data_IF_537060053960
#
_entry.id   IF_537060053960
#
_cell.length_a   1.000
_cell.length_b   1.000
_cell.length_c   1.000
_cell.angle_alpha   90.00
_cell.angle_beta   90.00
_cell.angle_gamma   90.00
#
_symmetry.space_group_name_H-M   'P 1'
#
loop_
_entity.id
_entity.type
_entity.pdbx_description
1 polymer ?
#
# COMPACT_ATOMS: atom_id res chain seq x y z
N UNK A 1 1.34 -15.51 14.13
CA UNK A 1 -0.01 -14.61 14.13
C UNK A 1 -0.14 -14.82 12.22
N UNK A 2 -1.52 -14.60 11.84
CA UNK A 2 -1.39 -14.74 10.37
C UNK A 2 -1.43 -13.08 9.59
N UNK A 3 -1.28 -12.33 8.84
CA UNK A 3 -1.24 -11.44 8.23
C UNK A 3 -1.60 -11.54 7.14
N UNK A 4 -2.86 -10.81 6.75
CA UNK A 4 -3.44 -10.78 4.88
C UNK A 4 -3.26 -9.80 4.29
N UNK A 5 -2.17 -9.60 2.98
CA UNK A 5 -1.82 -8.33 2.42
C UNK A 5 -2.93 -7.84 1.18
N UNK A 6 -2.97 -6.67 1.28
CA UNK A 6 -3.85 -7.05 -0.17
C UNK A 6 -2.64 -6.25 -1.07
N UNK A 7 -3.03 -7.16 -2.34
CA UNK A 7 -2.13 -6.95 -3.26
C UNK A 7 -2.30 -6.45 -4.84
N UNK A 8 -3.25 -5.57 -4.26
CA UNK A 8 -3.62 -4.73 -5.53
C UNK A 8 -2.46 -4.20 -6.51
N UNK A 9 -1.82 -3.46 -5.93
CA UNK A 9 -0.60 -2.99 -6.49
C UNK A 9 0.83 -4.13 -6.77
N UNK A 10 0.39 -4.71 -6.72
CA UNK A 10 2.16 -5.71 -6.71
C UNK A 10 2.35 -5.99 -8.10
N UNK A 11 1.25 -5.76 -9.46
CA UNK A 11 1.85 -5.85 -10.49
C UNK A 11 2.05 -4.48 -10.95
N UNK A 12 2.12 -3.34 -10.35
CA UNK A 12 2.75 -2.21 -10.82
C UNK A 12 4.26 -1.61 -9.87
N UNK A 13 5.19 -2.50 -10.20
CA UNK A 13 6.54 -1.93 -9.47
C UNK A 13 6.90 -0.37 -9.68
N UNK A 14 6.47 0.04 -10.68
CA UNK A 14 6.49 1.69 -11.09
C UNK A 14 5.86 3.06 -10.38
N UNK A 15 4.93 2.00 -9.27
CA UNK A 15 4.45 3.03 -8.63
C UNK A 15 4.55 2.98 -7.22
N UNK A 16 3.99 4.28 -6.15
CA UNK A 16 4.93 4.08 -5.14
C UNK A 16 3.76 3.23 -4.15
N UNK A 17 2.87 2.44 -4.20
CA UNK A 17 2.49 1.77 -3.41
C UNK A 17 2.52 0.17 -4.16
N UNK A 18 3.24 -0.23 -5.62
CA UNK A 18 3.92 -1.27 -6.01
C UNK A 18 4.79 -1.22 -5.54
N UNK A 19 6.06 -0.86 -5.26
CA UNK A 19 7.03 -0.79 -4.67
C UNK A 19 6.75 -0.88 -3.22
N UNK A 20 5.98 -0.03 -2.50
CA UNK A 20 5.65 -0.21 -0.91
C UNK A 20 5.53 -1.42 0.01
N UNK A 21 4.54 -2.23 -1.58
CA UNK A 21 4.28 -3.40 -1.02
C UNK A 21 5.26 -4.99 -1.21
N UNK A 22 6.15 -4.36 -2.16
CA UNK A 22 6.77 -5.55 -2.56
C UNK A 22 8.21 -5.35 -1.12
N UNK A 23 8.55 -4.35 -1.34
CA UNK A 23 9.23 -4.14 0.07
C UNK A 23 8.78 -4.23 1.36
N UNK A 24 7.63 -4.22 1.66
CA UNK A 24 7.14 -4.72 2.96
C UNK A 24 6.98 -5.69 3.01
N UNK A 25 6.63 -6.53 2.08
CA UNK A 25 6.77 -7.84 1.90
C UNK A 25 7.88 -8.88 1.76
N UNK A 26 8.63 -8.12 1.50
CA UNK A 26 10.10 -8.48 0.89
C UNK A 26 11.38 -8.58 2.91
N UNK A 27 10.51 -7.25 3.36
CA UNK A 27 11.45 -7.40 4.71
C UNK A 27 10.69 -8.14 5.95
N UNK A 28 9.10 -8.29 5.57
CA UNK A 28 8.08 -9.12 6.84
C UNK A 28 9.28 -10.44 6.62
N UNK A 29 9.01 -11.01 5.62
CA UNK A 29 9.44 -12.70 5.31
C UNK A 29 11.05 -12.91 5.85
N UNK A 30 11.75 -11.96 5.84
CA UNK A 30 12.90 -11.60 6.42
C UNK A 30 13.06 -11.53 8.27
N UNK A 31 12.43 -10.44 8.46
CA UNK A 31 12.72 -9.92 10.02
C UNK A 31 11.55 -10.49 10.62
N UNK A 32 10.57 -11.05 10.36
CA UNK A 32 9.60 -11.79 10.72
C UNK A 32 9.02 -12.91 10.32
N UNK A 33 10.07 -14.24 10.48
CA UNK A 33 9.72 -15.39 9.63
C UNK A 33 8.92 -15.99 10.42
N UNK A 34 8.46 -15.60 11.70
CA UNK A 34 7.29 -16.63 12.24
C UNK A 34 5.79 -15.88 11.48
N UNK A 35 6.02 -15.21 10.86
CA UNK A 35 4.14 -14.70 10.23
C UNK A 35 4.33 -15.79 9.30
N UNK A 36 2.83 -16.18 9.18
CA UNK A 36 2.20 -16.19 7.75
C UNK A 36 1.43 -15.10 7.07
N UNK A 37 2.40 -15.22 6.03
CA UNK A 37 1.48 -14.18 5.04
C UNK A 37 1.16 -14.20 4.13
N UNK A 38 -0.13 -14.15 3.72
CA UNK A 38 -0.77 -14.32 2.33
C UNK A 38 -1.15 -13.11 2.20
N UNK A 39 -0.86 -12.86 0.44
CA UNK A 39 -0.95 -11.79 -0.49
C UNK A 39 -2.40 -12.25 -1.10
N UNK A 40 -3.55 -11.50 -1.16
CA UNK A 40 -4.69 -11.15 -1.35
C UNK A 40 -4.53 -10.41 -3.32
N UNK A 41 -4.95 -10.83 -4.24
CA UNK A 41 -4.50 -10.38 -5.43
C UNK A 41 -5.71 -10.42 -6.39
N UNK A 42 -6.35 -10.02 -7.61
CA UNK A 42 -7.13 -10.29 -8.58
C UNK A 42 -6.50 -11.21 -9.21
N UNK A 43 -7.89 -12.35 -9.37
CA UNK A 43 -7.25 -13.11 -10.33
C UNK A 43 -6.90 -13.38 -11.67
N UNK A 44 -7.36 -11.97 -12.14
CA UNK A 44 -6.65 -11.15 -13.53
C UNK A 44 -4.90 -10.75 -13.82
N UNK A 45 -4.56 -11.06 -12.04
CA UNK A 45 -3.26 -10.66 -12.19
C UNK A 45 -2.14 -11.96 -12.33
N UNK A 46 -1.58 -11.58 -13.71
CA UNK A 46 -1.16 -13.04 -14.52
C UNK A 46 0.94 -12.77 -13.46
N UNK A 47 1.20 -11.72 -13.69
CA UNK A 47 2.52 -11.62 -13.32
C UNK A 47 2.60 -11.27 -11.56
N UNK A 48 3.30 -12.33 -10.92
CA UNK A 48 3.60 -12.64 -9.25
C UNK A 48 4.93 -12.34 -9.34
N UNK A 49 5.61 -11.88 -9.83
CA UNK A 49 7.19 -11.76 -10.24
C UNK A 49 7.97 -10.89 -9.16
N UNK A 50 9.24 -11.62 -8.58
CA UNK A 50 9.75 -11.21 -7.13
C UNK A 50 8.97 -11.32 -5.97
N UNK A 51 8.16 -12.31 -5.88
CA UNK A 51 7.07 -12.91 -4.67
C UNK A 51 8.24 -13.27 -4.11
N UNK A 52 8.07 -13.18 -2.16
CA UNK A 52 9.44 -13.47 -1.51
C UNK A 52 8.83 -14.77 -1.55
N UNK A 53 9.98 -15.94 -1.03
CA UNK A 53 9.23 -17.67 -0.22
C UNK A 53 8.63 -17.72 0.50
N UNK A 54 7.64 -18.61 0.56
CA UNK A 54 6.72 -18.53 1.98
C UNK A 54 6.03 -17.61 2.19
N UNK A 55 5.64 -17.13 0.90
CA UNK A 55 4.21 -16.04 0.96
C UNK A 55 2.96 -16.53 0.46
N UNK A 56 2.36 -17.42 0.77
CA UNK A 56 0.89 -17.39 -0.12
C UNK A 56 0.06 -16.73 -0.75
N UNK A 57 -0.13 -16.82 -2.14
CA UNK A 57 -0.83 -15.61 -2.76
C UNK A 57 -2.76 -16.83 -2.79
N UNK A 58 -3.25 -15.38 -2.51
CA UNK A 58 -4.55 -16.26 -2.73
C UNK A 58 -5.48 -14.97 -3.89
N UNK A 59 -5.76 -15.22 -5.08
CA UNK A 59 -6.54 -14.63 -5.88
C UNK A 59 -7.97 -14.64 -5.59
N UNK A 60 -8.89 -13.61 -6.15
CA UNK A 60 -9.71 -13.33 -5.94
C UNK A 60 -10.74 -12.53 -7.20
N UNK A 61 -11.47 -13.24 -7.24
CA UNK A 61 -12.29 -12.49 -8.78
C UNK A 61 -12.83 -11.31 -8.49
N UNK A 62 -12.79 -10.47 -9.43
CA UNK A 62 -12.66 -9.02 -10.13
C UNK A 62 -13.97 -9.13 -10.97
N UNK A 63 -15.16 -8.68 -10.94
CA UNK A 63 -15.77 -9.13 -12.25
C UNK A 63 -16.03 -7.88 -13.28
N UNK A 64 -15.43 -6.93 -12.94
CA UNK A 64 -15.57 -5.49 -13.23
C UNK A 64 -13.63 -4.88 -13.49
N UNK A 65 -13.76 -4.47 -14.77
CA UNK A 65 -12.41 -3.48 -14.53
C UNK A 65 -12.48 -2.15 -14.10
N UNK A 66 -11.39 -1.56 -14.43
CA UNK A 66 -10.83 -0.22 -14.25
C UNK A 66 -11.00 0.19 -12.73
N UNK A 67 -11.53 0.93 -12.13
CA UNK A 67 -11.66 1.98 -10.64
C UNK A 67 -12.89 1.41 -10.13
N UNK A 68 -14.13 0.78 -10.62
CA UNK A 68 -15.43 -0.10 -10.02
C UNK A 68 -14.33 -1.41 -9.74
N UNK A 69 -13.56 -1.67 -10.65
CA UNK A 69 -13.26 -3.15 -10.17
C UNK A 69 -12.09 -2.92 -8.75
N UNK A 70 -11.39 -1.84 -8.68
CA UNK A 70 -10.79 -1.70 -8.00
C UNK A 70 -11.73 -1.32 -6.10
N UNK A 71 -12.66 -0.81 -6.37
CA UNK A 71 -13.70 -0.26 -5.39
C UNK A 71 -14.30 -1.92 -5.09
N UNK A 72 -14.77 -2.45 -6.07
CA UNK A 72 -14.99 -4.24 -5.52
C UNK A 72 -14.09 -4.85 -5.07
N UNK A 73 -12.95 -4.55 -5.50
CA UNK A 73 -11.95 -5.53 -5.31
C UNK A 73 -11.22 -5.15 -3.63
N UNK A 74 -11.35 -4.13 -3.03
CA UNK A 74 -11.49 -2.92 -1.94
C UNK A 74 -12.39 -3.60 -0.75
N UNK A 75 -13.12 -3.11 -1.05
CA UNK A 75 -14.80 -3.41 -0.37
C UNK A 75 -15.61 -4.61 -0.19
N UNK A 76 -15.17 -6.17 -1.18
CA UNK A 76 -15.75 -6.99 -1.04
C UNK A 76 -15.19 -8.32 -1.18
N UNK A 77 -14.09 -8.60 -2.08
CA UNK A 77 -13.21 -9.39 -2.59
C UNK A 77 -12.23 -9.49 -1.54
N UNK A 78 -11.32 -8.53 -1.19
CA UNK A 78 -9.88 -8.42 -0.01
C UNK A 78 -11.20 -9.17 1.46
N UNK A 79 -11.91 -8.31 1.60
CA UNK A 79 -12.58 -9.07 3.21
C UNK A 79 -13.11 -10.44 3.28
N UNK A 80 -14.10 -10.17 2.36
CA UNK A 80 -13.99 -11.94 2.03
C UNK A 80 -12.57 -12.91 2.14
N UNK A 81 -11.91 -12.76 1.61
CA UNK A 81 -10.53 -13.42 0.99
C UNK A 81 -9.96 -13.49 2.94
N UNK A 82 -9.89 -12.45 3.10
CA UNK A 82 -9.54 -12.36 4.92
C UNK A 82 -10.40 -13.17 5.63
N UNK A 83 -11.28 -13.06 5.83
CA UNK A 83 -12.67 -14.32 6.35
C UNK A 83 -12.01 -15.33 6.00
N UNK A 84 -12.10 -16.07 5.10
CA UNK A 84 -11.86 -17.24 4.25
C UNK A 84 -10.36 -17.96 5.33
N UNK A 85 -9.79 -16.83 4.86
CA UNK A 85 -8.20 -16.93 5.75
C UNK A 85 -8.18 -17.23 7.11
N UNK A 86 -9.17 -16.95 7.62
CA UNK A 86 -9.19 -16.81 9.46
C UNK A 86 -8.25 -15.63 9.88
N UNK A 87 -7.53 -14.46 9.12
CA UNK A 87 -6.39 -13.91 9.23
C UNK A 87 -5.97 -13.53 11.00
N UNK A 88 -5.49 -13.04 11.18
CA UNK A 88 -5.48 -12.24 12.67
C UNK A 88 -5.32 -10.77 12.39
N UNK A 89 -4.75 -10.52 11.21
CA UNK A 89 -4.43 -9.05 10.90
C UNK A 89 -5.36 -8.83 9.11
N UNK A 90 -5.47 -7.73 9.01
CA UNK A 90 -5.74 -7.27 7.65
C UNK A 90 -4.48 -6.52 7.23
N UNK A 91 -4.07 -5.99 6.17
CA UNK A 91 -3.09 -4.67 5.63
C UNK A 91 -3.64 -4.55 4.72
N UNK A 92 -3.65 -3.58 4.16
CA UNK A 92 -3.68 -2.49 2.92
C UNK A 92 -2.47 -1.64 3.21
N UNK A 93 -1.69 -1.84 2.05
CA UNK A 93 -0.30 -1.39 1.96
C UNK A 93 -0.47 0.26 1.28
N UNK A 94 -1.57 0.66 1.30
CA UNK A 94 -1.71 1.77 0.46
C UNK A 94 -3.46 2.12 0.89
N UNK A 95 -3.76 3.86 0.59
CA UNK A 95 -4.89 3.99 0.62
C UNK A 95 -6.31 3.93 0.11
N UNK A 96 -6.73 2.81 0.27
CA UNK A 96 -7.91 1.89 -0.04
C UNK A 96 -9.00 0.85 0.98
N UNK A 97 -8.39 0.70 2.37
CA UNK A 97 -9.13 0.05 3.13
C UNK A 97 -10.61 -0.30 2.99
N UNK A 98 -11.07 -1.04 3.34
CA UNK A 98 -12.40 -1.07 2.85
C UNK A 98 -13.36 -0.86 4.17
N UNK A 99 -14.60 -0.49 3.78
CA UNK A 99 -15.06 0.25 5.26
C UNK A 99 -15.73 -0.09 6.29
N UNK A 100 -15.95 -2.19 5.85
CA UNK A 100 -16.32 -2.75 6.74
C UNK A 100 -15.64 -4.27 7.07
N UNK A 101 -14.85 -4.81 8.19
CA UNK A 101 -13.82 -6.01 7.87
C UNK A 101 -14.07 -6.24 9.72
N UNK A 102 -13.93 -7.10 9.29
CA UNK A 102 -14.33 -7.93 10.55
C UNK A 102 -12.72 -8.26 11.73
N UNK A 103 -11.93 -8.42 10.96
CA UNK A 103 -10.45 -8.63 11.10
C UNK A 103 -9.72 -7.15 11.94
N UNK A 104 -9.16 -6.84 12.46
CA UNK A 104 -8.44 -5.71 12.86
C UNK A 104 -7.37 -5.50 10.97
N UNK A 105 -7.66 -4.28 11.23
CA UNK A 105 -7.46 -3.37 10.30
C UNK A 105 -6.51 -2.59 10.17
N UNK A 106 -4.96 -3.35 9.25
CA UNK A 106 -3.78 -1.50 9.47
C UNK A 106 -4.29 -0.99 7.71
N UNK A 107 -4.43 0.24 7.92
CA UNK A 107 -3.73 1.12 6.21
C UNK A 107 -2.74 1.92 6.60
N UNK A 108 -1.77 1.77 4.93
CA UNK A 108 -1.03 2.49 5.10
C UNK A 108 -1.56 3.58 4.47
N UNK A 109 -1.01 4.42 4.68
CA UNK A 109 -1.82 6.03 4.03
C UNK A 109 -0.13 6.96 3.78
N UNK A 110 0.00 6.58 2.90
CA UNK A 110 1.74 7.30 2.30
C UNK A 110 1.59 8.98 2.50
N UNK A 111 0.53 9.33 1.86
CA UNK A 111 0.17 10.67 2.23
C UNK A 111 -1.20 11.39 1.83
N UNK A 112 -1.87 12.10 2.21
CA UNK A 112 -2.88 12.72 2.19
C UNK A 112 -3.34 14.15 1.25
N UNK A 113 -2.13 13.94 -0.09
CA UNK A 113 -1.99 15.05 -1.21
C UNK A 113 -3.80 15.45 -1.92
N UNK A 114 -4.09 14.04 -2.11
CA UNK A 114 -6.21 13.84 -2.54
C UNK A 114 -6.79 14.61 -1.69
N UNK A 115 -6.47 15.00 -0.55
CA UNK A 115 -7.42 15.59 0.61
C UNK A 115 -6.96 17.19 0.55
N UNK A 116 -5.88 17.13 0.55
CA UNK A 116 -4.95 18.26 0.54
C UNK A 116 -5.52 19.43 -0.84
N UNK A 117 -5.27 18.88 -2.08
CA UNK A 117 -4.84 19.60 -3.14
C UNK A 117 -6.33 19.40 -3.80
N UNK A 118 -7.05 20.61 -4.11
CA UNK A 118 -8.47 20.58 -4.50
C UNK A 118 -8.66 20.12 -5.68
N UNK A 119 -7.30 20.69 -6.77
CA UNK A 119 -6.85 19.86 -8.21
C UNK A 119 -7.66 18.45 -8.26
N UNK A 120 -7.01 17.68 -7.10
CA UNK A 120 -7.18 16.22 -7.30
C UNK A 120 -8.69 15.51 -6.71
N UNK A 121 -9.34 16.53 -6.19
CA UNK A 121 -10.94 16.30 -5.72
C UNK A 121 -11.65 16.98 -7.01
N UNK A 122 -11.36 17.32 -7.72
CA UNK A 122 -12.33 17.69 -9.20
C UNK A 122 -13.34 16.98 -9.92
N UNK A 123 -14.92 16.78 -10.34
CA UNK A 123 -15.30 15.82 -10.48
C UNK A 123 -16.32 14.87 -9.51
N UNK A 124 -17.59 14.30 -9.26
CA UNK A 124 -18.08 13.58 -8.35
C UNK A 124 -17.68 12.75 -8.40
N UNK A 125 -17.05 11.49 -9.01
CA UNK A 125 -16.46 10.66 -8.78
C UNK A 125 -15.52 10.55 -8.59
N UNK A 126 -14.16 11.30 -8.08
CA UNK A 126 -13.05 11.76 -7.34
C UNK A 126 -13.31 11.65 -6.03
N UNK A 127 -14.49 12.76 -6.30
CA UNK A 127 -15.01 13.66 -4.89
C UNK A 127 -15.68 12.10 -4.02
N UNK A 128 -16.85 11.12 -4.49
CA UNK A 128 -17.10 9.87 -4.00
C UNK A 128 -16.42 9.28 -3.19
N UNK A 129 -15.47 9.08 -4.49
CA UNK A 129 -14.11 7.66 -4.08
C UNK A 129 -13.29 8.85 -2.70
N UNK A 130 -12.63 9.95 -2.74
CA UNK A 130 -12.05 10.19 -1.76
C UNK A 130 -13.00 10.28 -0.54
N UNK A 131 -14.05 10.34 -0.67
CA UNK A 131 -14.95 10.28 0.75
C UNK A 131 -15.21 8.87 1.42
N UNK A 132 -15.56 8.16 0.04
CA UNK A 132 -15.28 6.74 0.96
C UNK A 132 -14.03 6.13 1.84
N UNK A 133 -13.17 6.57 0.90
CA UNK A 133 -11.44 6.16 1.51
C UNK A 133 -11.21 7.04 2.76
N UNK A 134 -11.71 8.25 2.96
CA UNK A 134 -11.23 9.01 3.95
C UNK A 134 -12.21 8.03 5.29
N UNK A 135 -13.16 7.91 5.09
CA UNK A 135 -13.92 7.28 5.51
C UNK A 135 -13.79 5.92 6.05
N UNK A 136 -13.48 5.06 5.25
CA UNK A 136 -12.90 3.87 5.60
C UNK A 136 -11.44 3.67 6.99
N UNK A 137 -10.65 5.08 5.97
CA UNK A 137 -9.07 5.03 6.68
C UNK A 137 -9.90 5.44 8.59
N UNK A 138 -10.74 6.27 8.63
CA UNK A 138 -11.33 6.44 10.02
C UNK A 138 -11.64 5.06 10.91
N UNK A 139 -12.13 4.05 10.00
CA UNK A 139 -12.34 2.67 10.48
C UNK A 139 -11.54 1.58 10.79
N UNK A 140 -9.79 2.04 9.86
CA UNK A 140 -8.99 1.17 10.49
C UNK A 140 -8.63 1.15 11.76
N UNK A 141 -8.32 -0.02 12.11
CA UNK A 141 -7.77 -0.09 13.99
C UNK A 141 -6.47 0.82 14.03
N UNK A 142 -5.43 0.66 12.66
CA UNK A 142 -4.40 1.24 12.99
C UNK A 142 -4.19 2.29 11.57
N UNK A 143 -3.13 2.75 11.57
CA UNK A 143 -2.55 3.69 10.45
C UNK A 143 -1.53 3.73 10.40
N UNK A 144 -0.38 3.14 9.00
CA UNK A 144 1.11 3.23 8.84
C UNK A 144 1.24 4.96 7.83
N UNK A 145 2.32 5.66 8.24
CA UNK A 145 2.42 6.87 7.58
C UNK A 145 3.84 6.99 7.20
N UNK A 146 4.03 7.52 6.17
CA UNK A 146 5.45 7.79 6.09
C UNK A 146 6.76 8.70 6.65
N UNK A 147 5.77 10.13 7.05
CA UNK A 147 6.50 11.30 7.78
C UNK A 147 5.69 11.80 8.69
N UNK A 148 6.24 12.47 9.76
CA UNK A 148 5.37 13.06 10.63
C UNK A 148 4.68 14.22 10.01
N UNK A 149 5.02 14.85 9.08
CA UNK A 149 3.95 15.76 8.57
C UNK A 149 2.87 15.07 7.33
N UNK A 150 2.90 13.69 7.42
CA UNK A 150 1.87 12.89 6.38
C UNK A 150 1.13 12.88 7.56
N UNK A 151 1.45 12.02 9.09
CA UNK A 151 0.83 12.28 10.26
C UNK A 151 -0.07 13.16 10.47
N UNK A 152 0.32 14.58 10.88
CA UNK A 152 -0.35 15.86 10.67
C UNK A 152 -1.37 15.99 9.97
N UNK A 153 -1.20 15.84 8.71
CA UNK A 153 -1.67 15.41 7.63
C UNK A 153 -3.42 14.90 7.61
N UNK A 154 -3.09 13.20 8.20
CA UNK A 154 -4.10 12.49 8.19
C UNK A 154 -4.63 13.57 9.89
N UNK A 155 -4.33 13.31 11.07
CA UNK A 155 -5.09 13.81 11.77
C UNK A 155 -6.21 14.77 11.31
N UNK A 156 -5.60 15.94 10.98
CA UNK A 156 -6.45 16.97 10.67
C UNK A 156 -7.29 16.73 9.20
N UNK A 157 -6.82 16.20 8.80
CA UNK A 157 -8.22 15.90 7.01
C UNK A 157 -8.82 14.90 7.05
N UNK A 158 -8.75 13.66 8.02
CA UNK A 158 -8.88 12.52 8.15
C UNK A 158 -9.92 12.43 9.53
N UNK A 159 -9.51 13.01 10.51
CA UNK A 159 -9.73 13.22 11.26
C UNK A 159 -9.42 11.58 12.46
N UNK A 160 -8.14 11.33 12.39
CA UNK A 160 -7.69 9.77 12.68
C UNK A 160 -6.66 10.15 14.54
N UNK A 161 -7.20 10.09 15.30
CA UNK A 161 -6.25 10.02 16.80
C UNK A 161 -4.79 9.88 16.31
N UNK A 162 -4.26 10.73 17.44
CA UNK A 162 -2.61 10.55 16.59
C UNK A 162 -1.70 9.29 17.35
N UNK A 163 -2.43 8.51 18.44
CA UNK A 163 -1.90 7.36 19.25
C UNK A 163 -2.48 6.21 18.11
N UNK A 164 -2.84 6.44 17.14
CA UNK A 164 -3.34 5.12 16.09
C UNK A 164 -2.84 5.33 14.98
N UNK A 165 -2.16 6.23 14.92
CA UNK A 165 -0.78 6.32 13.55
C UNK A 165 0.39 6.55 13.89
N UNK A 166 1.27 5.55 13.27
CA UNK A 166 2.82 5.40 13.31
C UNK A 166 3.37 5.91 12.15
N UNK A 167 4.71 6.33 12.20
CA UNK A 167 5.64 6.81 11.33
C UNK A 167 6.34 5.50 11.17
N UNK A 168 6.63 5.04 9.85
CA UNK A 168 7.51 4.09 9.34
C UNK A 168 8.09 4.84 8.03
N UNK A 169 9.48 5.68 8.18
CA UNK A 169 10.12 6.27 7.03
C UNK A 169 10.34 5.64 6.42
N UNK A 170 10.27 5.64 5.16
CA UNK A 170 10.94 5.17 3.75
C UNK A 170 12.33 5.50 3.96
N UNK A 171 12.77 3.93 3.46
CA UNK A 171 14.46 4.41 2.69
C UNK A 171 14.42 3.79 1.78
N UNK A 172 15.97 4.51 0.59
CA UNK A 172 16.57 4.22 0.00
C UNK A 172 16.71 2.82 -0.06
N UNK A 173 16.49 2.21 -1.86
CA UNK A 173 16.96 0.61 -1.93
C UNK A 173 18.52 0.44 -1.39
N UNK A 174 19.07 -0.55 -1.57
CA UNK A 174 20.19 -0.76 -0.67
C UNK A 174 21.42 -0.69 -2.04
N UNK A 175 20.59 -0.82 -3.54
CA UNK A 175 21.43 -0.56 -4.79
C UNK A 175 21.88 0.65 -4.60
N UNK A 176 20.99 1.95 -4.42
CA UNK A 176 21.40 3.33 -4.35
C UNK A 176 22.74 3.75 -2.84
N UNK A 177 23.85 3.37 -3.09
CA UNK A 177 24.65 3.66 -2.96
C UNK A 177 25.34 4.78 -3.00
N UNK A 178 25.43 5.96 -1.73
CA UNK A 178 26.16 7.33 -1.85
C UNK A 178 27.88 6.91 -2.69
N UNK A 179 28.13 6.13 -2.37
CA UNK A 179 29.79 6.02 -3.26
C UNK A 179 29.85 5.34 -4.39
N UNK A 180 30.18 6.10 -5.41
CA UNK A 180 29.94 5.96 -6.90
C UNK A 180 31.61 5.99 -7.27
N UNK A 181 32.24 5.20 -8.05
CA UNK A 181 33.51 5.40 -9.04
C UNK A 181 33.24 6.67 -9.30
N UNK A 182 34.85 7.49 -9.58
CA UNK A 182 34.51 9.12 -10.26
C UNK A 182 34.73 8.75 -11.77
N UNK A 183 34.67 7.22 -12.14
CA UNK A 183 34.68 6.46 -13.54
C UNK A 183 33.36 6.53 -14.36
N UNK A 184 32.20 5.90 -13.14
CA UNK A 184 30.78 6.00 -13.32
C UNK A 184 30.06 7.35 -13.07
N UNK A 185 30.58 7.87 -12.43
CA UNK A 185 30.41 9.25 -12.50
C UNK A 185 30.16 9.83 -13.27
N UNK A 186 31.12 10.44 -14.03
CA UNK A 186 31.47 11.10 -15.29
C UNK A 186 30.88 10.21 -16.39
N UNK A 187 30.67 8.91 -16.19
CA UNK A 187 30.16 8.00 -17.36
C UNK A 187 28.20 8.83 -17.40
N UNK A 188 27.85 9.11 -16.01
CA UNK A 188 26.63 9.45 -15.72
C UNK A 188 26.33 11.02 -16.34
N UNK A 189 27.70 11.72 -16.03
CA UNK A 189 27.30 13.12 -16.46
C UNK A 189 27.84 13.67 -17.95
N UNK A 190 28.52 12.68 -18.88
CA UNK A 190 28.69 12.78 -20.18
C UNK A 190 27.66 12.07 -21.20
N UNK A 191 26.65 11.33 -20.22
CA UNK A 191 25.57 10.51 -20.83
C UNK A 191 24.20 11.32 -20.82
N UNK A 192 24.30 12.67 -19.69
CA UNK A 192 23.01 13.23 -19.51
C UNK A 192 23.48 14.63 -19.62
N UNK A 193 24.49 15.22 -20.02
CA UNK A 193 24.96 16.54 -20.42
C UNK A 193 25.19 17.35 -19.12
N UNK A 194 25.48 16.53 -17.95
CA UNK A 194 24.92 16.95 -16.31
C UNK A 194 26.60 17.95 -16.36
N UNK A 195 26.91 19.35 -15.70
CA UNK A 195 28.01 19.65 -14.88
C UNK A 195 29.11 19.52 -14.34
#
# INVERSE_FOLDING_TARGET
>A
MHVALNGWFWDQPHTGSGQYVRHLLAALTTLAPELRLSLIVPEQMHQLDHLPPKVDVLPMRVPIGGQIGKVWFEQRSFPRAVARLQADLAHVPYWGPPLRISTPLVATVLDVIPLAVPEYRQGLKNRLYTSLVRAAARGATHILTISEDARQGIQRLIDVPGERISVTPLAAEARFQPEGTPAEDNAVRARYDLP
#
